data_IF_790208140882
#
_entry.id   IF_790208140882
#
_cell.length_a   1.000
_cell.length_b   1.000
_cell.length_c   1.000
_cell.angle_alpha   90.00
_cell.angle_beta   90.00
_cell.angle_gamma   90.00
#
_symmetry.space_group_name_H-M   'P 1'
#
loop_
_entity.id
_entity.type
_entity.pdbx_description
1 polymer ?
#
# COMPACT_ATOMS: atom_id res chain seq x y z
N UNK A 1 41.41 0.70 -5.32
CA UNK A 1 39.90 0.55 -5.14
C UNK A 1 39.25 2.30 -5.02
N UNK A 2 38.62 2.06 -5.81
CA UNK A 2 38.02 3.52 -5.99
C UNK A 2 36.32 3.35 -5.46
N UNK A 3 36.42 4.63 -3.73
CA UNK A 3 35.58 4.64 -3.21
C UNK A 3 34.89 5.37 -3.85
N UNK A 4 33.52 4.95 -4.29
CA UNK A 4 32.46 5.75 -4.92
C UNK A 4 31.93 6.09 -3.78
N UNK A 5 31.86 7.37 -3.40
CA UNK A 5 31.07 8.06 -2.25
C UNK A 5 29.96 8.18 -2.83
N UNK A 6 28.93 7.28 -1.69
CA UNK A 6 27.87 7.22 -1.80
C UNK A 6 27.06 8.58 -2.15
N UNK A 7 25.81 9.39 -2.78
CA UNK A 7 25.27 10.42 -2.56
C UNK A 7 25.14 10.96 -1.37
N UNK A 8 24.99 12.30 -0.73
CA UNK A 8 24.75 12.46 0.31
C UNK A 8 23.12 12.57 0.86
N UNK A 9 22.43 12.75 0.14
CA UNK A 9 21.14 12.28 -0.17
C UNK A 9 20.75 10.93 0.28
N UNK A 10 21.40 9.99 0.04
CA UNK A 10 21.05 8.69 0.65
C UNK A 10 22.02 8.47 1.70
N UNK A 11 23.20 9.04 1.95
CA UNK A 11 23.53 8.72 3.49
C UNK A 11 22.80 9.29 4.72
N UNK A 12 22.12 10.50 4.11
CA UNK A 12 21.57 10.50 5.33
C UNK A 12 19.70 10.43 5.16
N UNK A 13 19.29 9.14 4.32
CA UNK A 13 18.21 8.90 4.73
C UNK A 13 18.50 7.34 5.50
N UNK A 14 20.11 7.04 5.45
CA UNK A 14 20.09 5.70 6.13
C UNK A 14 20.47 5.76 7.68
N UNK A 15 21.01 7.36 7.50
CA UNK A 15 21.82 7.97 9.29
C UNK A 15 19.89 8.65 9.38
N UNK A 16 19.04 8.79 8.88
CA UNK A 16 17.64 9.11 9.51
C UNK A 16 17.23 7.72 9.65
N UNK A 17 17.02 6.92 9.57
CA UNK A 17 16.34 5.60 9.32
C UNK A 17 17.28 4.77 10.58
N UNK A 18 18.27 5.00 10.79
CA UNK A 18 19.21 4.18 11.75
C UNK A 18 18.90 4.94 13.05
N UNK A 19 18.51 6.56 13.02
CA UNK A 19 17.88 7.04 14.45
C UNK A 19 17.12 6.68 15.09
N UNK A 20 16.06 5.98 14.19
CA UNK A 20 14.85 5.17 14.68
C UNK A 20 15.31 3.91 16.04
N UNK A 21 16.46 3.18 15.50
CA UNK A 21 16.69 2.47 16.20
C UNK A 21 16.82 2.52 18.27
N UNK A 22 15.93 1.79 18.27
CA UNK A 22 15.57 1.95 19.87
C UNK A 22 16.29 0.69 21.11
N UNK A 23 16.79 1.62 22.25
CA UNK A 23 17.49 0.86 22.81
C UNK A 23 19.43 0.70 22.41
N UNK A 24 19.56 1.88 21.65
CA UNK A 24 20.97 1.91 20.66
C UNK A 24 21.68 2.99 21.48
N UNK A 25 23.13 2.91 20.92
CA UNK A 25 23.53 4.65 22.06
C UNK A 25 23.71 4.98 20.19
N UNK A 26 24.24 6.35 20.87
CA UNK A 26 24.49 7.51 19.39
C UNK A 26 25.18 6.82 18.36
N UNK A 27 26.53 6.64 19.04
CA UNK A 27 27.84 5.75 18.30
C UNK A 27 27.35 4.57 17.66
N UNK A 28 26.70 3.57 18.03
CA UNK A 28 25.76 2.64 17.20
C UNK A 28 25.06 2.93 16.07
N UNK A 29 23.89 3.73 16.38
CA UNK A 29 23.42 4.40 15.21
C UNK A 29 24.35 4.93 14.29
N UNK A 30 25.50 5.51 14.27
CA UNK A 30 26.04 6.13 13.47
C UNK A 30 26.68 4.77 12.37
N UNK A 31 27.08 4.11 13.24
CA UNK A 31 27.61 2.76 12.80
C UNK A 31 26.64 2.00 11.85
N UNK A 32 25.64 1.86 12.24
CA UNK A 32 24.37 1.36 11.38
C UNK A 32 23.97 2.19 10.48
N UNK A 33 24.15 3.51 10.49
CA UNK A 33 23.94 4.42 9.28
C UNK A 33 24.51 4.12 8.00
N UNK A 34 25.84 3.59 8.29
CA UNK A 34 27.00 3.21 7.41
C UNK A 34 27.25 1.74 6.88
N UNK A 35 26.50 0.51 7.81
CA UNK A 35 26.64 -0.51 7.82
C UNK A 35 25.68 -1.20 6.68
N UNK A 36 25.84 -2.41 6.51
CA UNK A 36 24.93 -3.08 5.16
C UNK A 36 23.52 -3.76 6.28
N UNK A 37 23.32 -3.87 7.47
CA UNK A 37 22.54 -3.77 8.11
C UNK A 37 20.94 -2.74 6.88
N UNK A 38 21.03 -1.84 6.55
CA UNK A 38 20.20 -1.05 5.70
C UNK A 38 20.43 -1.29 4.24
N UNK A 39 19.47 -1.92 3.90
CA UNK A 39 19.73 -2.01 2.32
C UNK A 39 18.87 -1.27 1.52
N UNK A 40 18.91 -1.36 0.57
CA UNK A 40 17.50 -0.94 -1.15
C UNK A 40 17.04 -2.12 -1.22
N UNK A 41 15.49 -1.52 -1.13
CA UNK A 41 14.59 -2.48 -1.32
C UNK A 41 13.53 -1.64 -1.80
N UNK A 42 12.56 -2.39 -2.30
CA UNK A 42 11.11 -2.00 -3.29
C UNK A 42 10.33 -2.64 -3.47
N UNK A 43 9.45 -2.45 -2.60
CA UNK A 43 8.36 -3.47 -3.24
C UNK A 43 6.74 -2.46 -3.73
N UNK A 44 5.99 -3.17 -4.50
CA UNK A 44 5.04 -2.24 -5.10
C UNK A 44 5.04 -0.62 -5.38
N UNK A 45 6.22 -0.93 -6.34
CA UNK A 45 6.52 0.70 -6.93
C UNK A 45 7.28 1.08 -5.79
N UNK A 46 7.25 1.05 -4.49
CA UNK A 46 8.24 2.28 -3.35
C UNK A 46 9.44 1.77 -3.29
N UNK A 47 10.18 2.34 -3.50
CA UNK A 47 11.46 2.60 -3.26
C UNK A 47 11.86 2.91 -2.03
N UNK A 48 12.67 2.00 -1.11
CA UNK A 48 12.60 2.64 0.60
C UNK A 48 14.50 2.18 0.85
N UNK A 49 14.95 2.21 2.02
CA UNK A 49 16.03 2.10 2.37
C UNK A 49 14.75 1.10 3.84
N UNK A 50 15.64 -0.30 3.90
CA UNK A 50 15.15 -1.08 5.20
C UNK A 50 16.08 -1.67 5.76
N UNK A 51 15.94 -1.45 6.99
CA UNK A 51 16.87 -1.78 8.32
C UNK A 51 16.45 -3.25 8.77
N UNK A 52 16.78 -4.24 7.77
CA UNK A 52 16.97 -5.39 8.60
C UNK A 52 17.28 -6.28 9.40
N UNK A 53 17.86 -4.86 10.57
CA UNK A 53 18.57 -5.14 11.77
C UNK A 53 17.21 -5.16 12.56
N UNK A 54 16.54 -4.14 12.34
CA UNK A 54 15.37 -3.60 13.10
C UNK A 54 13.77 -4.27 12.99
N UNK A 55 13.97 -4.86 13.40
CA UNK A 55 12.70 -6.05 13.35
C UNK A 55 12.31 -6.37 14.28
N UNK A 56 10.10 -6.29 14.43
CA UNK A 56 9.73 -6.66 15.41
C UNK A 56 8.53 -7.48 15.15
N UNK A 57 8.26 -8.44 15.41
CA UNK A 57 7.40 -9.88 15.52
C UNK A 57 6.07 -9.74 15.99
N UNK A 58 5.28 -10.04 15.69
CA UNK A 58 3.66 -10.27 16.22
C UNK A 58 3.98 -11.07 17.31
N UNK A 59 2.79 -10.79 18.56
CA UNK A 59 2.72 -11.80 19.12
C UNK A 59 2.36 -13.39 18.89
N UNK A 60 1.83 -13.57 17.52
CA UNK A 60 1.48 -15.11 16.91
C UNK A 60 1.82 -15.42 16.29
N UNK A 61 3.06 -14.63 15.94
CA UNK A 61 4.43 -15.36 14.64
C UNK A 61 4.43 -14.90 13.52
N UNK A 62 2.97 -15.07 13.09
CA UNK A 62 2.80 -14.80 11.79
C UNK A 62 3.26 -13.54 10.60
N UNK A 63 3.48 -12.42 11.42
CA UNK A 63 4.17 -11.11 10.80
C UNK A 63 5.06 -10.50 11.30
N UNK A 64 5.67 -9.95 10.68
CA UNK A 64 6.69 -8.84 10.82
C UNK A 64 6.80 -7.84 10.50
N UNK A 65 7.45 -7.30 11.01
CA UNK A 65 7.56 -5.55 10.86
C UNK A 65 8.74 -5.10 10.60
N UNK A 66 9.33 -4.33 9.84
CA UNK A 66 10.93 -3.54 9.34
C UNK A 66 10.65 -2.29 9.44
N UNK A 67 11.70 -1.49 9.84
CA UNK A 67 11.60 -0.17 9.76
C UNK A 67 12.23 0.04 8.81
N UNK A 68 11.79 1.40 7.82
CA UNK A 68 12.10 1.65 6.35
C UNK A 68 11.43 3.01 6.53
N UNK A 69 12.28 3.69 5.67
CA UNK A 69 12.18 4.81 4.67
C UNK A 69 12.23 5.07 3.53
N UNK A 70 11.11 5.71 2.60
CA UNK A 70 10.70 6.16 1.60
C UNK A 70 12.65 6.80 0.96
N UNK A 71 12.34 6.70 -0.59
CA UNK A 71 13.03 8.02 -1.20
C UNK A 71 12.85 9.51 -0.80
N UNK A 72 11.35 9.33 -0.64
CA UNK A 72 11.00 10.72 -0.61
C UNK A 72 11.14 11.08 1.39
N UNK A 73 11.84 10.38 2.00
CA UNK A 73 12.04 10.82 3.60
C UNK A 73 11.15 10.57 4.39
N UNK A 74 9.86 9.60 3.89
CA UNK A 74 8.91 9.38 5.13
C UNK A 74 9.35 7.89 5.49
N UNK A 75 9.28 7.87 6.39
CA UNK A 75 9.28 6.54 7.83
C UNK A 75 7.95 5.87 7.79
N UNK A 76 8.25 4.63 7.48
CA UNK A 76 7.02 3.40 7.35
C UNK A 76 7.32 2.32 8.46
N UNK A 77 6.50 1.81 8.48
CA UNK A 77 6.93 -0.17 8.46
C UNK A 77 6.48 -0.83 7.63
N UNK A 78 7.52 -2.02 7.04
CA UNK A 78 7.46 -3.22 6.01
C UNK A 78 6.75 -4.05 6.88
N UNK A 79 5.42 -4.28 6.59
CA UNK A 79 5.09 -5.53 7.33
C UNK A 79 4.59 -6.69 6.40
N UNK A 80 5.47 -7.64 6.36
CA UNK A 80 5.40 -8.68 5.81
C UNK A 80 4.62 -10.09 7.25
N UNK A 81 3.75 -10.61 6.01
CA UNK A 81 2.68 -11.56 6.40
C UNK A 81 3.15 -13.11 6.22
N UNK A 82 3.16 -14.11 6.85
CA UNK A 82 3.47 -15.47 6.08
C UNK A 82 2.24 -15.47 4.80
N UNK A 83 2.98 -16.22 4.51
CA UNK A 83 2.43 -16.63 3.00
C UNK A 83 1.44 -15.50 1.73
N UNK A 84 2.35 -14.49 2.09
CA UNK A 84 1.73 -13.22 1.09
C UNK A 84 3.27 -12.67 0.34
N UNK A 85 2.90 -12.81 -1.10
CA UNK A 85 3.93 -12.32 -1.71
C UNK A 85 4.50 -10.80 -1.34
N UNK A 86 3.32 -10.23 -0.81
CA UNK A 86 3.53 -8.25 -0.76
C UNK A 86 3.64 -8.02 0.60
N UNK A 87 4.63 -7.30 0.80
CA UNK A 87 4.39 -6.55 2.44
C UNK A 87 3.31 -5.49 2.50
N UNK A 88 3.20 -4.86 3.36
CA UNK A 88 2.27 -3.94 3.42
C UNK A 88 3.17 -2.40 3.79
N UNK A 89 3.16 -1.06 3.47
CA UNK A 89 3.49 -0.26 3.94
C UNK A 89 2.53 0.64 5.02
N UNK A 90 2.82 0.24 5.96
CA UNK A 90 1.98 1.23 7.45
C UNK A 90 2.61 2.35 7.66
N UNK A 91 2.07 2.92 7.98
CA UNK A 91 2.65 4.77 7.78
C UNK A 91 2.25 5.02 9.80
N UNK A 92 2.21 3.93 10.58
CA UNK A 92 2.44 4.13 12.17
C UNK A 92 3.48 4.63 12.50
N UNK A 93 3.45 4.99 14.02
CA UNK A 93 4.84 5.29 14.42
C UNK A 93 5.40 4.04 15.01
N UNK A 94 4.84 2.91 15.68
CA UNK A 94 5.12 2.10 16.15
C UNK A 94 4.66 0.80 15.47
N UNK A 95 5.09 -0.50 16.08
CA UNK A 95 5.21 -1.44 14.81
C UNK A 95 4.10 -2.49 15.28
N UNK A 96 3.56 -2.25 16.72
CA UNK A 96 2.00 -2.87 16.69
C UNK A 96 0.66 -2.14 16.10
N UNK A 97 0.85 -1.06 16.20
CA UNK A 97 -0.29 -0.27 15.16
C UNK A 97 0.02 -0.53 13.71
N UNK A 98 0.88 -0.89 13.34
CA UNK A 98 1.94 -1.04 11.57
C UNK A 98 1.00 -2.51 11.69
N UNK A 99 0.88 -3.56 12.47
CA UNK A 99 0.36 -4.92 12.39
C UNK A 99 -1.22 -4.54 12.18
N UNK A 100 -1.61 -3.71 12.85
CA UNK A 100 -2.78 -3.40 13.40
C UNK A 100 -3.84 -2.58 11.34
N UNK A 101 -3.27 -2.14 11.06
CA UNK A 101 -3.22 -1.30 9.80
C UNK A 101 -3.04 -2.69 8.47
N UNK A 102 -1.99 -3.09 8.93
CA UNK A 102 -1.70 -4.05 7.47
C UNK A 102 -3.03 -5.62 7.50
N UNK A 103 -3.43 -5.88 8.86
CA UNK A 103 -4.48 -6.77 8.86
C UNK A 103 -6.02 -6.32 8.80
N UNK A 104 -5.98 -4.78 9.21
CA UNK A 104 -7.64 -4.13 8.82
C UNK A 104 -7.55 -4.07 7.29
N UNK A 105 -6.06 -3.64 6.82
CA UNK A 105 -6.31 -3.87 4.98
C UNK A 105 -6.02 -5.16 4.85
N UNK A 106 -5.66 -5.81 4.64
CA UNK A 106 -5.80 -7.17 4.22
C UNK A 106 -7.17 -7.79 4.51
N UNK A 107 -8.02 -7.30 5.12
CA UNK A 107 -9.05 -8.01 5.51
C UNK A 107 -10.23 -6.84 4.73
N UNK A 108 -9.84 -5.74 4.54
CA UNK A 108 -10.77 -4.89 4.07
C UNK A 108 -10.23 -5.52 1.99
N UNK A 109 -9.35 -5.64 2.10
CA UNK A 109 -9.01 -6.33 0.56
C UNK A 109 -9.42 -7.33 0.22
N UNK A 110 -9.62 -7.96 1.54
CA UNK A 110 -10.00 -9.75 1.15
C UNK A 110 -11.96 -9.47 0.89
N UNK A 111 -12.25 -8.88 1.44
CA UNK A 111 -13.63 -8.36 1.83
C UNK A 111 -14.49 -7.77 0.33
N UNK A 112 -13.68 -6.97 -0.36
CA UNK A 112 -13.55 -6.32 -1.55
C UNK A 112 -13.55 -6.75 -2.44
N UNK A 113 -12.37 -7.90 -2.55
CA UNK A 113 -11.91 -9.13 -3.66
C UNK A 113 -13.35 -9.84 -3.64
N UNK A 114 -14.09 -10.36 -2.26
CA UNK A 114 -14.77 -11.34 -2.27
C UNK A 114 -16.45 -10.29 -3.46
N UNK A 115 -16.32 -9.35 -3.50
CA UNK A 115 -17.11 -8.43 -4.30
C UNK A 115 -16.70 -8.60 -5.74
N UNK A 116 -15.62 -8.93 -6.16
CA UNK A 116 -14.42 -8.66 -7.24
C UNK A 116 -15.50 -8.33 -8.94
N UNK A 117 -16.78 -8.96 -8.65
CA UNK A 117 -17.54 -8.90 -9.85
C UNK A 117 -18.51 -7.90 -9.90
N UNK A 118 -18.75 -7.43 -8.67
CA UNK A 118 -19.85 -6.12 -8.56
C UNK A 118 -18.55 -4.82 -8.94
N UNK A 119 -17.44 -4.57 -8.40
CA UNK A 119 -15.94 -3.69 -9.45
C UNK A 119 -16.25 -3.93 -10.77
N UNK A 120 -16.08 -5.48 -11.27
CA UNK A 120 -16.20 -5.80 -13.11
C UNK A 120 -17.46 -4.53 -13.43
N UNK A 121 -18.60 -5.11 -13.05
CA UNK A 121 -19.67 -4.33 -13.64
C UNK A 121 -19.56 -2.88 -13.31
N UNK A 122 -19.14 -2.79 -12.46
CA UNK A 122 -19.20 -1.33 -12.44
C UNK A 122 -18.22 -0.53 -13.25
N UNK A 123 -16.99 -1.06 -13.15
CA UNK A 123 -15.87 -0.58 -14.53
C UNK A 123 -16.48 -0.73 -15.59
N UNK A 124 -17.58 -1.76 -16.21
CA UNK A 124 -17.95 -2.11 -16.98
C UNK A 124 -18.84 -0.96 -17.94
N UNK A 125 -19.96 -0.29 -16.68
CA UNK A 125 -21.09 0.17 -16.73
C UNK A 125 -19.83 2.07 -16.90
N UNK A 126 -18.98 2.13 -15.85
CA UNK A 126 -18.22 3.40 -16.58
C UNK A 126 -17.78 3.55 -17.85
N UNK A 127 -17.18 2.41 -18.14
CA UNK A 127 -16.90 2.50 -19.63
C UNK A 127 -17.69 2.73 -20.71
N UNK A 128 -18.83 1.92 -20.45
CA UNK A 128 -20.17 2.34 -21.54
C UNK A 128 -20.71 3.19 -21.19
N UNK A 129 -20.69 4.20 -19.79
CA UNK A 129 -21.27 5.55 -19.55
C UNK A 129 -22.73 5.09 -18.49
N UNK A 130 -23.13 3.89 -18.78
CA UNK A 130 -24.34 3.59 -18.16
C UNK A 130 -24.24 4.20 -16.47
N UNK A 131 -23.48 4.47 -15.80
CA UNK A 131 -23.12 4.95 -14.62
C UNK A 131 -22.09 6.03 -14.97
N UNK A 132 -22.45 7.11 -13.89
CA UNK A 132 -21.43 8.44 -14.35
C UNK A 132 -20.77 8.97 -12.17
N UNK A 133 -20.03 9.11 -12.02
CA UNK A 133 -19.26 9.28 -10.87
C UNK A 133 -18.26 9.50 -10.82
N UNK A 134 -17.55 10.64 -10.09
CA UNK A 134 -16.09 11.36 -9.89
C UNK A 134 -15.39 9.98 -9.11
N UNK A 135 -14.05 9.64 -9.40
CA UNK A 135 -13.49 9.16 -8.31
C UNK A 135 -12.35 10.16 -7.51
N UNK A 136 -12.42 10.26 -6.69
CA UNK A 136 -11.09 11.60 -5.96
C UNK A 136 -10.37 10.27 -5.13
N UNK A 137 -9.24 11.50 -4.88
CA UNK A 137 -8.16 10.84 -4.50
C UNK A 137 -8.33 10.55 -2.92
N UNK A 138 -9.54 10.94 -2.47
CA UNK A 138 -9.89 10.42 -0.86
C UNK A 138 -10.28 8.82 -0.58
N UNK A 139 -11.17 8.82 -2.10
CA UNK A 139 -11.15 7.45 -2.22
C UNK A 139 -10.56 6.43 -2.12
N UNK A 140 -9.28 6.94 -2.80
CA UNK A 140 -7.70 5.98 -2.82
C UNK A 140 -7.28 5.91 -1.49
N UNK A 141 -7.43 7.43 -0.06
CA UNK A 141 -7.06 6.87 0.65
C UNK A 141 -8.12 6.51 1.93
N UNK A 142 -9.17 6.29 1.64
CA UNK A 142 -10.40 5.27 2.26
C UNK A 142 -10.10 3.82 1.73
N UNK A 143 -9.60 3.32 0.41
CA UNK A 143 -9.47 2.21 -0.10
C UNK A 143 -8.33 1.44 1.01
N UNK A 144 -8.94 0.22 0.41
CA UNK A 144 -7.66 -0.98 1.55
C UNK A 144 -6.24 -0.58 1.04
N UNK A 145 -5.84 -0.21 0.11
CA UNK A 145 -4.29 -0.11 -0.81
C UNK A 145 -3.35 0.87 0.34
N UNK A 146 -2.05 0.53 0.44
CA UNK A 146 -1.52 1.36 1.08
C UNK A 146 -1.70 2.71 0.47
N UNK A 147 -1.56 3.44 1.10
CA UNK A 147 -1.32 5.04 1.03
C UNK A 147 -0.04 5.45 0.25
N UNK A 148 0.93 5.29 0.67
CA UNK A 148 2.42 5.40 0.15
C UNK A 148 2.45 4.88 -0.98
N UNK A 149 2.14 3.52 -1.60
CA UNK A 149 1.90 2.88 -2.83
C UNK A 149 1.04 3.60 -3.80
N UNK A 150 0.08 4.02 -3.14
CA UNK A 150 -0.94 4.92 -3.90
C UNK A 150 -0.37 6.40 -4.53
N UNK A 151 0.52 6.90 -2.95
CA UNK A 151 1.40 8.28 -3.73
C UNK A 151 2.57 7.92 -4.62
N UNK A 152 2.98 6.77 -4.89
CA UNK A 152 3.93 6.72 -5.58
C UNK A 152 3.18 5.92 -7.08
N UNK A 153 2.84 5.30 -6.84
CA UNK A 153 1.55 4.46 -8.23
C UNK A 153 1.58 6.13 -9.02
N UNK A 154 0.73 6.99 -8.27
CA UNK A 154 0.37 8.36 -8.53
C UNK A 154 1.35 9.40 -9.23
N UNK A 155 2.40 9.14 -8.91
CA UNK A 155 3.62 10.02 -8.89
C UNK A 155 4.02 9.50 -10.48
N UNK A 156 4.38 7.95 -10.30
CA UNK A 156 5.16 7.74 -11.75
C UNK A 156 4.10 8.02 -12.85
N UNK A 157 3.02 7.32 -12.81
CA UNK A 157 1.68 8.05 -14.20
C UNK A 157 1.89 9.15 -14.40
N UNK A 158 2.31 10.21 -13.66
CA UNK A 158 2.40 11.53 -14.24
C UNK A 158 1.17 12.45 -13.45
N UNK A 159 0.23 11.78 -12.32
CA UNK A 159 -0.60 11.85 -12.02
C UNK A 159 -0.46 12.74 -10.67
N UNK A 160 0.32 12.63 -9.70
CA UNK A 160 0.66 13.27 -8.54
C UNK A 160 0.08 14.33 -7.90
N UNK A 161 -0.21 15.36 -8.71
CA UNK A 161 -1.40 16.35 -8.88
C UNK A 161 -2.41 16.19 -8.79
N UNK A 162 -3.04 14.95 -9.53
CA UNK A 162 -4.70 14.62 -10.07
C UNK A 162 -5.44 14.63 -8.43
N UNK A 163 -6.30 15.48 -8.44
CA UNK A 163 -7.03 14.92 -7.01
C UNK A 163 -8.29 14.00 -7.33
N UNK A 164 -8.85 14.37 -8.88
CA UNK A 164 -10.32 13.98 -9.27
C UNK A 164 -9.97 13.10 -10.59
N UNK A 165 -10.63 11.79 -10.81
CA UNK A 165 -10.93 11.72 -12.40
C UNK A 165 -12.27 11.37 -12.64
N UNK A 166 -12.50 11.10 -13.66
CA UNK A 166 -14.28 10.85 -14.43
C UNK A 166 -14.04 9.21 -14.02
N UNK A 167 -14.85 8.42 -13.21
CA UNK A 167 -15.34 7.31 -13.18
C UNK A 167 -15.03 6.55 -14.40
N UNK A 168 -15.33 7.09 -16.01
CA UNK A 168 -14.28 6.09 -17.14
C UNK A 168 -13.13 6.14 -16.99
N UNK A 169 -12.51 7.46 -16.82
CA UNK A 169 -11.24 7.40 -16.87
C UNK A 169 -10.31 6.15 -15.76
N UNK A 170 -11.11 6.20 -14.45
CA UNK A 170 -10.83 5.26 -13.61
C UNK A 170 -11.00 3.84 -13.94
N UNK A 171 -12.12 3.54 -14.89
CA UNK A 171 -12.25 2.42 -15.52
C UNK A 171 -11.20 1.68 -16.42
N UNK A 172 -10.60 3.17 -17.28
CA UNK A 172 -9.54 2.88 -17.80
C UNK A 172 -8.41 2.31 -17.39
N UNK A 173 -8.23 2.70 -16.10
CA UNK A 173 -6.52 2.94 -15.57
C UNK A 173 -7.04 1.37 -14.59
N UNK A 174 -8.66 0.98 -14.52
CA UNK A 174 -8.43 -0.26 -13.80
C UNK A 174 -8.08 -1.55 -15.08
N UNK A 175 -7.98 -1.43 -16.15
CA UNK A 175 -7.70 -2.31 -17.06
C UNK A 175 -5.99 -2.66 -17.34
N UNK A 176 -5.20 -1.92 -16.78
CA UNK A 176 -4.22 -1.41 -16.71
C UNK A 176 -3.59 -1.87 -15.35
N UNK A 177 -4.11 -1.28 -14.32
CA UNK A 177 -4.08 -1.24 -13.04
C UNK A 177 -5.05 -2.32 -12.50
N UNK A 178 -5.25 -3.27 -11.67
CA UNK A 178 -6.33 -3.89 -11.23
C UNK A 178 -6.30 -3.20 -9.67
N UNK A 179 -5.50 -2.60 -9.28
CA UNK A 179 -6.07 -1.94 -8.09
C UNK A 179 -6.57 -0.97 -7.70
N UNK A 180 -6.91 -0.22 -9.16
CA UNK A 180 -8.02 0.83 -8.91
C UNK A 180 -8.91 0.92 -8.97
N UNK A 181 -9.63 -0.72 -8.86
CA UNK A 181 -10.99 -1.56 -8.67
C UNK A 181 -11.28 -1.78 -7.17
N UNK A 182 -10.40 -1.34 -6.22
CA UNK A 182 -10.49 -0.94 -4.95
C UNK A 182 -11.06 0.77 -5.09
N UNK A 183 -9.99 1.17 -5.67
CA UNK A 183 -10.74 2.61 -5.72
C UNK A 183 -12.08 2.75 -6.10
N UNK A 184 -12.52 2.63 -7.39
CA UNK A 184 -13.87 2.53 -7.94
C UNK A 184 -14.91 1.99 -6.84
N UNK A 185 -14.19 1.16 -6.35
CA UNK A 185 -15.65 0.47 -5.04
C UNK A 185 -15.50 1.26 -4.21
N UNK A 186 -14.62 1.71 -3.66
CA UNK A 186 -14.70 3.12 -2.25
C UNK A 186 -15.82 4.45 -3.12
N UNK A 187 -15.34 4.43 -4.07
CA UNK A 187 -16.25 5.81 -5.11
C UNK A 187 -17.62 5.45 -5.22
N UNK A 188 -17.92 4.18 -5.45
CA UNK A 188 -19.25 4.24 -5.44
C UNK A 188 -19.74 3.76 -4.46
N UNK A 189 -19.59 3.01 -3.11
CA UNK A 189 -19.79 3.40 -2.01
C UNK A 189 -20.57 4.74 -1.39
N UNK A 190 -18.99 5.85 -1.93
CA UNK A 190 -19.75 7.05 -1.28
C UNK A 190 -20.90 7.63 -2.32
N UNK A 191 -21.03 7.33 -3.51
CA UNK A 191 -21.94 7.41 -3.94
C UNK A 191 -22.94 6.93 -3.91
N UNK A 192 -23.33 5.84 -2.97
CA UNK A 192 -24.40 5.24 -2.73
C UNK A 192 -24.62 4.01 -3.79
N UNK A 193 -24.01 3.92 -5.01
CA UNK A 193 -24.35 2.95 -5.86
C UNK A 193 -24.21 1.40 -5.80
N UNK A 194 -23.47 1.75 -4.98
CA UNK A 194 -24.01 0.17 -4.05
C UNK A 194 -24.52 -0.61 -3.52
N UNK A 195 -25.48 0.38 -3.19
CA UNK A 195 -26.83 -0.04 -2.20
C UNK A 195 -27.99 -0.50 -3.82
N UNK A 196 -27.59 0.30 -4.83
CA UNK A 196 -28.73 -0.31 -6.13
C UNK A 196 -28.53 -1.22 -7.08
N UNK A 197 -26.94 -1.79 -7.09
CA UNK A 197 -26.77 -2.92 -7.43
C UNK A 197 -27.67 -4.32 -7.39
N UNK A 198 -28.42 -4.73 -7.79
CA UNK A 198 -28.74 -6.30 -7.24
C UNK A 198 -27.46 -7.05 -6.71
N UNK A 199 -27.69 -7.52 -5.37
CA UNK A 199 -26.76 -8.58 -4.78
C UNK A 199 -26.76 -9.68 -5.96
N UNK A 200 -25.59 -9.90 -6.36
CA UNK A 200 -25.29 -11.22 -7.27
C UNK A 200 -25.70 -12.09 -6.97
N UNK A 201 -26.94 -13.21 -7.33
CA UNK A 201 -27.33 -14.45 -7.40
C UNK A 201 -26.21 -15.23 -6.37
N UNK A 202 -26.39 -15.65 -5.14
CA UNK A 202 -26.12 -17.04 -5.04
C UNK A 202 -25.26 -17.63 -5.56
N UNK A 203 -23.83 -17.92 -5.39
CA UNK A 203 -22.67 -18.42 -5.42
C UNK A 203 -22.77 -20.14 -4.00
N UNK A 204 -24.24 -20.28 -3.54
CA UNK A 204 -24.46 -21.28 -3.15
C UNK A 204 -25.52 -22.00 -3.42
N UNK A 205 -25.23 -22.80 -4.70
CA UNK A 205 -26.01 -23.57 -5.04
C UNK A 205 -25.16 -24.32 -5.82
N UNK A 206 -24.18 -24.96 -5.60
CA UNK A 206 -23.11 -26.13 -6.55
C UNK A 206 -22.25 -26.84 -5.57
N UNK A 207 -22.53 -27.30 -4.38
CA UNK A 207 -21.68 -28.32 -3.76
C UNK A 207 -22.57 -28.90 -2.95
N UNK A 208 -23.63 -30.02 -3.23
CA UNK A 208 -24.49 -31.19 -3.03
C UNK A 208 -24.53 -31.95 -4.60
N UNK A 209 -23.32 -32.19 -4.94
CA UNK A 209 -23.57 -33.36 -5.67
C UNK A 209 -22.45 -34.49 -5.81
#
# INVERSE_FOLDING_TARGET
>A
MKFRSEPLKTARLRTTLAQERQMTSLLDREIIGGSHQIVPHRENWVPMWVDTGHVVRSDCGTMFAERSITRGGRLIWLVTTEGKSHAYHATAQDPFAAFEQATEARDRRRFVRGQWDVVKRLQRDLMLGRRRFDVLIDDAAASPLCAVGIQYFMSRIGMGRVRRVSGRVAALMMMIEPQVGFVIYEAARRHGVLSEMPEGRDAVTSAMA
#
